data_IF_327641737584
#
_entry.id   IF_327641737584
#
_cell.length_a   1.000
_cell.length_b   1.000
_cell.length_c   1.000
_cell.angle_alpha   90.00
_cell.angle_beta   90.00
_cell.angle_gamma   90.00
#
_symmetry.space_group_name_H-M   'P 1'
#
loop_
_entity.id
_entity.type
_entity.pdbx_description
1 polymer ?
#
# COMPACT_ATOMS: atom_id res chain seq x y z
N UNK A 1 20.57 -2.02 -44.56
CA UNK A 1 19.10 -1.46 -44.01
C UNK A 1 18.24 -2.80 -44.06
N UNK A 2 17.95 -3.43 -42.92
CA UNK A 2 17.30 -5.09 -42.59
C UNK A 2 15.80 -4.29 -42.64
N UNK A 3 14.61 -5.20 -43.33
CA UNK A 3 13.45 -4.49 -43.14
C UNK A 3 12.95 -5.17 -42.01
N UNK A 4 11.94 -4.85 -41.32
CA UNK A 4 11.32 -6.11 -40.24
C UNK A 4 10.44 -6.53 -41.00
N UNK A 5 10.28 -7.92 -40.07
CA UNK A 5 9.00 -8.48 -40.39
C UNK A 5 8.35 -8.74 -39.48
N UNK A 6 6.45 -8.35 -40.41
CA UNK A 6 5.72 -8.12 -39.15
C UNK A 6 4.96 -9.77 -38.57
N UNK A 7 5.71 -10.40 -38.77
CA UNK A 7 4.80 -11.94 -37.86
C UNK A 7 5.80 -12.68 -37.26
N UNK A 8 6.59 -12.19 -36.55
CA UNK A 8 7.53 -12.79 -35.46
C UNK A 8 6.92 -12.64 -33.95
N UNK A 9 6.17 -13.90 -33.29
CA UNK A 9 5.80 -13.90 -32.10
C UNK A 9 6.88 -13.25 -31.17
N UNK A 10 7.95 -13.41 -31.51
CA UNK A 10 9.25 -12.92 -30.34
C UNK A 10 9.00 -11.05 -30.91
N UNK A 11 8.47 -10.32 -31.57
CA UNK A 11 8.19 -9.29 -31.87
C UNK A 11 8.13 -8.45 -30.15
N UNK A 12 9.71 -8.06 -29.31
CA UNK A 12 9.53 -7.60 -27.86
C UNK A 12 8.20 -6.61 -27.67
N UNK A 13 7.78 -7.22 -26.96
CA UNK A 13 6.52 -6.21 -26.15
C UNK A 13 7.58 -5.28 -25.59
N UNK A 14 8.12 -4.00 -26.23
CA UNK A 14 8.12 -2.78 -25.90
C UNK A 14 7.63 -2.23 -24.80
N UNK A 15 8.01 -2.72 -23.64
CA UNK A 15 7.19 -2.14 -22.43
C UNK A 15 7.84 -1.19 -22.39
N UNK A 16 7.43 0.41 -22.78
CA UNK A 16 8.22 1.74 -21.99
C UNK A 16 7.42 1.89 -21.42
N UNK A 17 8.04 2.59 -19.94
CA UNK A 17 7.42 3.54 -19.21
C UNK A 17 6.32 3.85 -20.22
N UNK A 18 5.49 4.37 -19.15
CA UNK A 18 3.74 4.89 -20.10
C UNK A 18 3.25 6.59 -19.40
N UNK A 19 3.07 7.19 -20.13
CA UNK A 19 2.32 8.70 -19.66
C UNK A 19 1.33 8.70 -18.79
N UNK A 20 1.01 9.56 -17.79
CA UNK A 20 -0.15 9.29 -17.31
C UNK A 20 -1.39 8.84 -17.37
N UNK A 21 -1.55 9.64 -19.22
CA UNK A 21 -2.65 9.38 -19.72
C UNK A 21 -2.93 7.96 -19.97
N UNK A 22 -1.64 7.30 -20.26
CA UNK A 22 -1.84 5.78 -21.01
C UNK A 22 -1.86 4.79 -19.48
N UNK A 23 -1.09 5.52 -18.57
CA UNK A 23 -1.50 4.69 -16.83
C UNK A 23 -2.67 4.37 -16.16
N UNK A 24 -3.30 5.90 -16.54
CA UNK A 24 -4.78 6.04 -16.04
C UNK A 24 -5.95 5.01 -16.89
N UNK A 25 -5.55 5.36 -17.95
CA UNK A 25 -6.35 3.84 -19.02
C UNK A 25 -5.97 2.51 -18.65
N UNK A 26 -4.97 2.03 -18.62
CA UNK A 26 -4.38 0.70 -18.17
C UNK A 26 -5.14 0.63 -16.52
N UNK A 27 -5.01 1.34 -15.66
CA UNK A 27 -5.86 0.59 -14.03
C UNK A 27 -7.09 1.25 -14.79
N UNK A 28 -7.82 1.56 -15.63
CA UNK A 28 -9.21 1.71 -15.65
C UNK A 28 -9.60 -0.24 -16.35
N UNK A 29 -8.82 -0.13 -17.26
CA UNK A 29 -8.89 -1.51 -17.69
C UNK A 29 -8.29 -2.79 -16.83
N UNK A 30 -7.30 -2.42 -15.83
CA UNK A 30 -7.36 -3.46 -15.00
C UNK A 30 -8.47 -3.81 -13.57
N UNK A 31 -8.94 -2.38 -13.36
CA UNK A 31 -9.68 -2.11 -12.26
C UNK A 31 -10.99 -3.05 -13.15
N UNK A 32 -11.42 -2.91 -13.89
CA UNK A 32 -12.55 -3.40 -15.03
C UNK A 32 -12.44 -4.73 -14.65
N UNK A 33 -11.38 -5.52 -14.72
CA UNK A 33 -10.96 -7.04 -14.84
C UNK A 33 -10.99 -7.79 -13.54
N UNK A 34 -10.88 -6.94 -12.15
CA UNK A 34 -10.74 -7.68 -10.64
C UNK A 34 -12.12 -7.33 -10.47
N UNK A 35 -12.21 -8.57 -10.51
CA UNK A 35 -13.08 -9.71 -9.86
C UNK A 35 -13.05 -10.39 -8.90
N UNK A 36 -13.92 -11.10 -7.93
CA UNK A 36 -13.90 -11.73 -6.91
C UNK A 36 -13.20 -13.35 -7.81
N UNK A 37 -12.80 -13.15 -8.98
CA UNK A 37 -12.76 -14.53 -9.28
C UNK A 37 -10.96 -14.33 -10.11
N UNK A 38 -10.54 -13.06 -9.89
CA UNK A 38 -9.19 -13.33 -10.34
C UNK A 38 -7.98 -13.69 -9.38
N UNK A 39 -7.55 -14.51 -9.87
CA UNK A 39 -6.50 -15.61 -8.88
C UNK A 39 -5.40 -14.87 -8.10
N UNK A 40 -5.35 -13.53 -8.73
CA UNK A 40 -4.55 -12.78 -7.39
C UNK A 40 -5.01 -11.93 -6.82
N UNK A 41 -6.75 -11.69 -6.90
CA UNK A 41 -7.84 -11.60 -5.18
C UNK A 41 -7.39 -12.46 -4.58
N UNK A 42 -6.07 -12.22 -3.95
CA UNK A 42 -5.42 -13.23 -2.83
C UNK A 42 -7.14 -12.29 -1.83
N UNK A 43 -8.00 -13.40 -1.33
CA UNK A 43 -8.63 -13.12 -0.33
C UNK A 43 -7.53 -13.16 0.77
N UNK A 44 -7.43 -12.00 1.33
CA UNK A 44 -6.42 -12.52 2.63
C UNK A 44 -7.17 -13.59 3.86
N UNK A 45 -6.38 -14.43 3.62
CA UNK A 45 -6.91 -15.68 4.56
C UNK A 45 -7.20 -14.50 5.90
N UNK A 46 -8.17 -14.91 6.26
CA UNK A 46 -8.60 -14.29 7.55
C UNK A 46 -7.78 -13.96 8.72
N UNK A 47 -6.68 -12.58 8.74
CA UNK A 47 -5.87 -13.01 9.54
C UNK A 47 -6.65 -12.89 11.29
N UNK A 48 -6.05 -13.55 12.16
CA UNK A 48 -6.18 -13.24 13.19
C UNK A 48 -5.66 -11.83 13.60
N UNK A 49 -6.44 -11.06 14.50
CA UNK A 49 -6.13 -9.60 14.83
C UNK A 49 -5.19 -9.97 16.26
N UNK A 50 -4.43 -8.84 16.52
CA UNK A 50 -3.88 -9.22 17.90
C UNK A 50 -5.26 -8.55 18.63
N UNK A 51 -5.72 -9.19 19.70
CA UNK A 51 -6.77 -8.23 20.50
C UNK A 51 -6.20 -7.02 20.92
N UNK A 52 -5.39 -6.62 21.20
CA UNK A 52 -4.78 -5.38 21.55
C UNK A 52 -4.82 -4.46 20.81
N UNK A 53 -4.77 -5.12 19.29
CA UNK A 53 -4.80 -4.09 18.20
C UNK A 53 -6.52 -3.50 17.60
N UNK A 54 -7.22 -4.44 18.22
CA UNK A 54 -8.81 -4.38 17.90
C UNK A 54 -8.92 -3.34 18.82
N UNK A 55 -8.68 -3.90 20.24
CA UNK A 55 -9.61 -3.38 21.28
C UNK A 55 -8.73 -1.50 21.75
N UNK A 56 -7.99 -1.31 20.94
CA UNK A 56 -6.88 0.09 21.61
C UNK A 56 -7.36 0.61 20.16
N UNK A 57 -7.41 0.07 19.19
CA UNK A 57 -7.43 0.31 17.49
C UNK A 57 -8.69 1.45 17.46
N UNK A 58 -8.60 2.55 16.40
CA UNK A 58 -9.84 3.27 16.27
C UNK A 58 -9.55 3.67 14.47
N UNK A 59 -10.52 2.72 14.01
CA UNK A 59 -10.95 2.77 12.71
C UNK A 59 -11.53 4.17 12.01
N UNK A 60 -10.68 4.56 11.06
CA UNK A 60 -10.80 6.08 10.08
C UNK A 60 -11.27 5.88 9.04
N UNK A 61 -12.24 6.28 8.51
CA UNK A 61 -12.04 6.23 6.73
C UNK A 61 -11.75 7.90 6.58
N UNK A 62 -11.24 8.11 5.56
CA UNK A 62 -10.90 9.15 5.16
C UNK A 62 -11.86 10.05 4.28
N UNK A 63 -12.43 8.72 3.08
CA UNK A 63 -13.26 9.34 2.64
C UNK A 63 -14.96 8.59 2.98
N UNK A 64 -16.09 9.50 2.69
CA UNK A 64 -17.04 9.18 3.38
C UNK A 64 -17.95 7.79 2.30
N UNK A 65 -17.52 7.94 0.86
CA UNK A 65 -18.03 6.58 0.31
C UNK A 65 -17.86 5.80 0.80
N UNK A 66 -16.81 5.39 1.08
CA UNK A 66 -15.81 4.30 1.84
C UNK A 66 -16.55 4.10 3.22
N UNK A 67 -16.57 4.89 4.04
CA UNK A 67 -17.22 4.58 5.15
C UNK A 67 -18.70 4.18 5.68
N UNK A 68 -19.50 5.12 4.22
CA UNK A 68 -20.81 4.82 4.12
C UNK A 68 -20.87 3.16 3.45
N UNK A 69 -20.67 2.74 3.05
CA UNK A 69 -20.35 1.26 1.97
C UNK A 69 -19.70 0.19 3.17
N UNK A 70 -19.26 0.94 4.27
CA UNK A 70 -18.12 -0.08 5.31
C UNK A 70 -19.71 -0.34 6.24
N UNK A 71 -20.54 0.76 7.06
CA UNK A 71 -21.40 0.75 7.11
C UNK A 71 -22.85 0.25 6.70
N UNK A 72 -22.89 0.12 5.60
CA UNK A 72 -24.09 -0.73 4.97
C UNK A 72 -23.85 -2.07 4.95
N UNK A 73 -22.12 -2.61 4.55
CA UNK A 73 -21.61 -3.62 4.52
C UNK A 73 -21.93 -4.24 5.93
N UNK A 74 -21.74 -3.59 7.03
CA UNK A 74 -21.81 -4.04 8.55
C UNK A 74 -23.32 -4.68 9.00
N UNK A 75 -24.58 -3.30 7.96
CA UNK A 75 -25.35 -3.95 8.69
C UNK A 75 -26.71 -5.52 7.64
N UNK A 76 -25.51 -5.03 6.47
CA UNK A 76 -26.48 -5.85 5.41
C UNK A 76 -25.84 -7.56 4.91
N UNK A 77 -24.94 -7.38 5.48
CA UNK A 77 -23.76 -8.13 4.82
C UNK A 77 -23.45 -9.55 6.09
N UNK A 78 -24.00 -10.53 6.20
CA UNK A 78 -24.07 -12.23 6.73
C UNK A 78 -22.93 -12.23 7.17
N UNK A 79 -22.07 -12.54 8.17
CA UNK A 79 -21.09 -12.99 8.71
C UNK A 79 -20.30 -11.59 8.62
N UNK A 80 -20.01 -10.34 9.08
CA UNK A 80 -19.94 -9.33 9.56
C UNK A 80 -20.19 -8.99 10.77
N UNK A 81 -19.55 -9.75 11.67
CA UNK A 81 -19.78 -9.80 13.05
C UNK A 81 -19.52 -9.13 14.11
N UNK A 82 -18.36 -8.63 13.68
CA UNK A 82 -17.24 -8.36 14.45
C UNK A 82 -16.62 -6.95 13.47
N UNK A 83 -15.71 -5.94 14.08
CA UNK A 83 -14.68 -4.57 13.88
C UNK A 83 -13.27 -5.66 13.15
N UNK A 84 -13.12 -7.04 13.69
CA UNK A 84 -12.22 -7.85 12.48
C UNK A 84 -12.69 -7.86 11.21
N UNK A 85 -14.34 -8.63 10.97
CA UNK A 85 -14.37 -8.84 9.94
C UNK A 85 -14.58 -7.45 8.69
N UNK A 86 -14.78 -6.41 9.45
CA UNK A 86 -15.12 -5.18 9.00
C UNK A 86 -13.66 -4.59 8.43
N UNK A 87 -12.65 -5.00 9.52
CA UNK A 87 -11.32 -4.76 9.07
C UNK A 87 -10.63 -5.02 7.98
N UNK A 88 -11.04 -6.69 7.99
CA UNK A 88 -10.47 -7.75 6.88
C UNK A 88 -11.38 -7.45 5.84
N UNK A 89 -12.78 -7.28 5.52
CA UNK A 89 -13.02 -6.82 3.97
C UNK A 89 -12.94 -5.17 4.12
N UNK A 90 -12.08 -4.40 4.75
CA UNK A 90 -11.72 -3.24 3.88
C UNK A 90 -10.27 -3.84 3.43
N UNK A 91 -9.70 -4.12 4.08
CA UNK A 91 -7.93 -4.85 3.40
C UNK A 91 -8.15 -5.19 2.26
N UNK A 92 -9.13 -6.58 2.18
CA UNK A 92 -9.30 -7.22 1.07
C UNK A 92 -10.20 -6.76 -0.21
N UNK A 93 -11.03 -5.61 -0.09
CA UNK A 93 -11.41 -4.83 -0.86
C UNK A 93 -10.55 -3.38 -1.37
N UNK A 94 -9.52 -3.51 -0.57
CA UNK A 94 -8.71 -2.22 -0.96
C UNK A 94 -9.73 -0.98 -0.65
N UNK A 95 -10.51 -1.12 0.62
CA UNK A 95 -10.85 0.03 1.08
C UNK A 95 -9.90 1.15 1.47
N UNK A 96 -9.85 2.18 1.44
CA UNK A 96 -8.75 3.52 2.17
C UNK A 96 -9.42 3.44 3.10
N UNK A 97 -8.54 3.10 4.44
CA UNK A 97 -9.13 3.16 6.17
C UNK A 97 -7.94 2.95 6.75
N UNK A 98 -7.88 3.91 7.74
CA UNK A 98 -6.66 3.68 8.54
C UNK A 98 -7.00 3.29 10.42
N UNK A 99 -5.82 2.41 10.96
CA UNK A 99 -5.68 1.89 12.54
C UNK A 99 -5.37 3.29 13.02
N UNK A 100 -6.27 4.02 14.23
CA UNK A 100 -5.04 4.99 14.72
C UNK A 100 -5.00 4.51 16.43
N UNK A 101 -3.83 4.86 17.01
CA UNK A 101 -4.11 4.34 17.93
C UNK A 101 -3.50 5.65 19.17
N UNK A 102 -4.16 5.63 20.15
CA UNK A 102 -4.08 7.04 21.31
C UNK A 102 -2.35 6.43 21.42
N UNK A 103 -1.69 7.84 21.72
CA UNK A 103 -0.34 7.99 21.69
C UNK A 103 0.24 7.31 23.20
N UNK A 104 -1.21 7.38 24.16
CA UNK A 104 -1.07 6.55 25.45
C UNK A 104 -1.32 5.11 25.62
N UNK A 105 -1.48 4.59 24.30
CA UNK A 105 -1.67 3.26 24.09
C UNK A 105 -0.68 2.58 23.08
N UNK A 106 0.27 3.21 22.50
CA UNK A 106 1.58 2.69 21.63
C UNK A 106 2.40 2.14 22.72
N UNK A 107 2.70 1.96 23.64
CA UNK A 107 3.44 1.51 24.44
C UNK A 107 2.94 0.35 24.20
N UNK A 108 2.08 -0.44 24.56
CA UNK A 108 0.87 -1.87 24.91
C UNK A 108 2.17 -2.81 23.14
N UNK A 109 2.30 -2.02 22.12
CA UNK A 109 2.47 -2.69 21.12
C UNK A 109 4.14 -3.20 21.19
N UNK A 110 5.05 -2.67 22.16
CA UNK A 110 6.63 -2.56 22.10
C UNK A 110 6.61 -3.94 22.37
N UNK A 111 7.03 -4.81 21.12
CA UNK A 111 7.65 -6.26 21.54
C UNK A 111 8.83 -5.85 21.99
N UNK A 112 9.02 -6.69 22.87
CA UNK A 112 10.40 -6.96 23.10
C UNK A 112 11.65 -7.67 22.33
N UNK A 113 11.13 -8.14 21.31
CA UNK A 113 11.69 -9.13 20.84
C UNK A 113 12.47 -8.81 19.67
N UNK A 114 11.70 -7.38 18.83
CA UNK A 114 12.17 -7.05 17.96
C UNK A 114 12.94 -5.52 17.81
N UNK A 115 13.43 -5.48 18.78
CA UNK A 115 14.88 -4.28 19.21
C UNK A 115 16.18 -4.35 18.30
N UNK A 116 16.02 -5.61 17.78
CA UNK A 116 17.13 -5.63 16.41
C UNK A 116 16.31 -6.36 15.27
N UNK A 117 15.55 -5.64 14.64
CA UNK A 117 15.04 -5.73 12.99
C UNK A 117 15.59 -4.49 12.74
N UNK A 118 16.93 -4.97 11.84
CA UNK A 118 17.48 -3.86 10.64
C UNK A 118 16.80 -3.30 10.02
N UNK A 119 15.72 -2.35 10.34
CA UNK A 119 15.31 -1.04 9.53
C UNK A 119 16.17 -0.35 9.22
N UNK A 120 17.06 0.25 7.90
CA UNK A 120 17.97 1.21 8.33
C UNK A 120 17.44 1.85 8.57
N UNK A 121 18.32 2.84 9.86
CA UNK A 121 17.24 3.92 10.42
C UNK A 121 17.73 5.28 9.94
N UNK A 122 18.66 5.21 8.86
CA UNK A 122 18.62 6.52 7.83
C UNK A 122 17.21 7.37 7.72
N UNK A 123 16.19 5.65 7.24
CA UNK A 123 14.86 6.28 6.14
C UNK A 123 14.24 7.22 7.20
N UNK A 124 14.44 6.68 9.07
CA UNK A 124 13.70 8.19 9.45
C UNK A 124 14.60 9.34 9.85
N UNK A 125 15.60 9.07 9.29
CA UNK A 125 16.16 10.53 9.76
C UNK A 125 15.66 12.02 8.94
N UNK A 126 15.07 12.87 9.63
CA UNK A 126 14.64 14.47 9.48
C UNK A 126 15.78 14.82 8.16
N UNK A 127 14.47 15.00 6.93
CA UNK A 127 14.99 15.22 6.09
C UNK A 127 15.58 14.64 4.89
N UNK A 128 15.47 13.03 5.11
CA UNK A 128 15.49 11.92 4.81
C UNK A 128 14.69 12.05 3.31
N UNK A 129 15.21 11.61 2.35
CA UNK A 129 14.43 11.63 0.73
C UNK A 129 14.37 10.80 0.45
N UNK A 130 13.50 10.07 -0.56
CA UNK A 130 13.82 8.41 -0.82
C UNK A 130 14.78 8.71 -2.34
N UNK A 131 15.21 7.55 -2.86
CA UNK A 131 15.50 7.53 -4.07
C UNK A 131 15.00 8.02 -5.05
N UNK A 132 15.35 8.64 -6.42
CA UNK A 132 14.37 9.14 -7.12
C UNK A 132 14.66 8.00 -8.85
N UNK A 133 14.05 7.43 -9.15
CA UNK A 133 13.42 7.06 -10.70
C UNK A 133 14.02 7.57 -11.40
N UNK A 134 15.15 7.39 -11.98
CA UNK A 134 15.80 7.79 -13.42
C UNK A 134 15.91 6.75 -14.11
N UNK A 135 15.57 7.66 -15.86
CA UNK A 135 15.89 6.84 -17.19
C UNK A 135 17.24 7.11 -17.15
N UNK A 136 18.12 5.78 -16.70
CA UNK A 136 19.72 5.35 -16.83
C UNK A 136 19.49 4.31 -17.08
N UNK A 137 20.75 3.71 -18.17
CA UNK A 137 20.42 2.48 -18.69
C UNK A 137 19.53 1.31 -20.02
N UNK A 138 18.59 2.82 -20.12
CA UNK A 138 17.29 1.88 -20.83
C UNK A 138 16.15 1.04 -19.88
N UNK A 139 15.16 1.40 -20.70
CA UNK A 139 13.80 0.99 -19.75
C UNK A 139 13.74 -0.54 -19.20
N UNK A 140 15.01 -1.28 -18.85
CA UNK A 140 15.12 -2.98 -18.89
C UNK A 140 15.91 -2.64 -17.33
N UNK A 141 16.99 -1.56 -17.25
CA UNK A 141 17.58 -1.53 -16.41
C UNK A 141 16.66 -0.88 -15.49
N UNK A 142 15.92 0.74 -15.90
CA UNK A 142 14.70 1.27 -14.95
C UNK A 142 14.02 0.45 -14.45
N UNK A 143 13.43 -0.28 -15.03
CA UNK A 143 12.66 -1.73 -14.08
C UNK A 143 13.18 -2.75 -13.20
N UNK A 144 14.20 -2.94 -13.53
CA UNK A 144 15.21 -3.34 -12.29
C UNK A 144 15.17 -2.99 -11.09
N UNK A 145 15.91 -1.45 -11.19
CA UNK A 145 15.88 -0.64 -9.93
C UNK A 145 14.72 -0.38 -9.49
N UNK A 146 13.42 -0.50 -10.54
CA UNK A 146 12.41 -0.02 -9.70
C UNK A 146 11.55 -1.03 -8.79
N UNK A 147 11.87 -2.37 -9.37
CA UNK A 147 11.13 -3.86 -8.72
C UNK A 147 12.28 -3.77 -7.33
N UNK A 148 13.48 -3.48 -7.24
CA UNK A 148 14.26 -3.73 -6.05
C UNK A 148 13.60 -2.44 -5.23
N UNK A 149 13.69 -1.23 -5.41
CA UNK A 149 13.26 -0.19 -4.76
C UNK A 149 11.72 -0.76 -4.11
N UNK A 150 11.03 -0.97 -5.06
CA UNK A 150 9.48 -1.41 -4.67
C UNK A 150 9.38 -2.71 -3.11
N UNK A 151 10.59 -3.47 -3.46
CA UNK A 151 11.34 -4.35 -2.93
C UNK A 151 11.44 -4.13 -1.43
N UNK A 152 12.87 -2.76 -1.22
CA UNK A 152 12.94 -2.30 -0.55
C UNK A 152 12.08 -1.42 0.68
N UNK A 153 11.48 -0.70 -0.20
CA UNK A 153 9.96 0.21 0.75
C UNK A 153 8.88 -0.53 1.26
N UNK A 154 8.78 -1.95 0.55
CA UNK A 154 7.88 -2.91 1.48
C UNK A 154 8.26 -3.58 2.36
N UNK A 155 9.52 -3.66 2.61
CA UNK A 155 10.15 -4.50 3.70
C UNK A 155 10.17 -3.50 5.16
N UNK A 156 10.04 -2.43 4.69
CA UNK A 156 10.43 -1.77 5.60
C UNK A 156 9.41 -1.32 7.11
N UNK A 157 9.37 -1.24 8.09
CA UNK A 157 8.64 -1.21 9.24
C UNK A 157 7.21 -0.96 9.50
N UNK A 158 7.03 0.53 8.69
CA UNK A 158 5.28 1.02 8.30
C UNK A 158 4.72 0.66 7.18
N UNK A 159 5.56 -0.32 6.25
CA UNK A 159 5.18 -0.75 4.91
C UNK A 159 3.43 -1.32 4.67
N UNK A 160 3.06 -1.81 6.37
CA UNK A 160 1.59 -1.89 6.72
C UNK A 160 0.43 -0.79 6.12
N UNK A 161 0.96 -0.08 6.44
CA UNK A 161 0.58 1.29 5.83
C UNK A 161 0.01 1.65 4.69
N UNK A 162 0.73 1.18 3.93
CA UNK A 162 0.40 0.45 2.19
C UNK A 162 -1.24 0.13 2.32
N UNK A 163 -1.55 -1.23 2.83
CA UNK A 163 -2.51 -1.60 2.44
C UNK A 163 -3.63 -1.09 2.85
N UNK A 164 -3.22 0.15 4.56
CA UNK A 164 -4.42 0.98 4.88
C UNK A 164 -5.06 2.02 4.21
N UNK A 165 -3.78 2.57 2.90
CA UNK A 165 -3.72 3.32 2.10
C UNK A 165 -4.78 2.89 0.39
N UNK A 166 -5.18 1.55 0.50
CA UNK A 166 -6.29 0.71 -0.10
C UNK A 166 -5.75 1.22 -1.50
N UNK A 167 -6.87 0.77 -2.62
CA UNK A 167 -6.73 0.86 -3.86
C UNK A 167 -5.55 -0.13 -4.50
N UNK A 168 -4.79 0.46 -5.83
CA UNK A 168 -4.06 -0.21 -6.84
C UNK A 168 -2.95 0.18 -5.67
N UNK A 169 -2.34 0.76 -4.59
CA UNK A 169 -1.57 0.85 -3.72
C UNK A 169 -1.06 -0.30 -2.75
N UNK A 170 -2.42 -0.32 -1.95
CA UNK A 170 -2.27 -1.91 -1.28
C UNK A 170 -2.04 -2.86 -2.08
N UNK A 171 -2.59 -3.01 -3.36
CA UNK A 171 -2.19 -4.26 -4.60
C UNK A 171 -0.85 -4.65 -4.61
N UNK A 172 -0.15 -3.25 -5.36
CA UNK A 172 0.87 -3.37 -5.86
C UNK A 172 1.75 -3.81 -4.47
N UNK A 173 1.79 -3.06 -3.50
CA UNK A 173 2.56 -3.59 -2.01
C UNK A 173 2.63 -5.14 -1.29
N UNK A 174 1.08 -5.96 -1.34
CA UNK A 174 0.86 -7.01 -1.06
C UNK A 174 1.83 -8.19 -2.06
N UNK A 175 1.79 -7.54 -3.56
CA UNK A 175 2.27 -8.21 -4.21
C UNK A 175 3.72 -8.31 -4.20
N UNK A 176 4.62 -7.39 -4.03
CA UNK A 176 5.58 -7.24 -3.33
C UNK A 176 6.57 -7.68 -1.84
N UNK A 177 5.47 -7.97 -1.05
CA UNK A 177 5.59 -8.36 0.08
C UNK A 177 4.09 -9.06 1.01
N UNK A 178 3.84 -10.22 0.55
CA UNK A 178 2.54 -10.79 1.34
C UNK A 178 2.38 -10.69 2.75
N UNK A 179 4.05 -10.60 3.61
CA UNK A 179 3.71 -10.41 4.82
C UNK A 179 3.45 -9.52 5.61
N UNK A 180 2.59 -8.48 4.74
CA UNK A 180 2.29 -7.09 5.19
C UNK A 180 1.14 -7.05 5.99
N UNK A 181 0.47 -8.12 5.75
CA UNK A 181 -1.16 -8.49 6.35
C UNK A 181 -0.69 -8.81 7.78
N UNK A 182 0.43 -10.56 7.71
CA UNK A 182 1.06 -10.46 9.35
C UNK A 182 1.42 -9.62 9.79
N UNK A 183 2.50 -8.34 9.22
CA UNK A 183 2.06 -7.31 10.03
C UNK A 183 1.28 -5.87 10.60
N UNK A 184 0.64 -5.64 9.82
CA UNK A 184 -0.71 -5.06 9.76
C UNK A 184 -1.41 -5.50 11.12
N UNK A 185 -1.72 -6.54 11.20
CA UNK A 185 -2.57 -7.27 11.80
C UNK A 185 -1.79 -7.27 13.88
N UNK A 186 -0.98 -7.13 13.97
CA UNK A 186 0.20 -7.25 15.12
C UNK A 186 0.06 -5.75 15.78
N UNK A 187 -0.50 -4.60 14.77
CA UNK A 187 -0.41 -3.13 15.45
C UNK A 187 0.26 -2.26 14.99
N UNK A 188 0.69 -0.68 15.46
CA UNK A 188 1.22 -0.05 14.90
C UNK A 188 2.71 -0.45 14.90
N UNK A 189 3.92 0.06 13.83
CA UNK A 189 4.92 -0.59 13.94
C UNK A 189 5.74 0.28 14.71
N UNK A 190 7.19 -0.22 14.88
CA UNK A 190 8.51 0.77 15.61
C UNK A 190 8.96 1.82 15.07
N UNK A 191 8.23 2.08 14.29
CA UNK A 191 8.31 3.63 13.61
C UNK A 191 7.19 4.29 14.41
N UNK A 192 6.24 3.82 14.79
CA UNK A 192 5.32 4.90 15.80
C UNK A 192 5.65 4.57 17.45
N UNK A 193 5.93 3.23 17.27
CA UNK A 193 5.70 2.19 18.73
C UNK A 193 7.51 2.96 19.13
N UNK A 194 8.47 3.11 18.80
CA UNK A 194 9.94 3.25 19.34
C UNK A 194 10.24 4.97 19.40
N UNK A 195 9.79 5.42 18.15
CA UNK A 195 10.33 5.74 17.04
C UNK A 195 9.16 7.55 17.49
N UNK A 196 8.13 7.23 17.47
CA UNK A 196 7.34 8.09 17.89
C UNK A 196 7.22 8.65 16.65
N UNK A 197 7.37 8.35 15.59
CA UNK A 197 7.23 9.25 14.24
C UNK A 197 6.12 8.58 13.26
N UNK A 198 4.95 8.41 13.64
CA UNK A 198 3.37 8.19 12.98
C UNK A 198 2.93 9.67 12.61
N UNK A 199 2.02 9.41 12.05
CA UNK A 199 0.78 10.01 11.58
C UNK A 199 0.27 10.87 12.04
N UNK A 200 0.19 12.26 13.11
CA UNK A 200 -0.48 12.72 14.36
C UNK A 200 -1.46 13.36 13.59
N UNK A 201 -2.75 12.43 14.22
CA UNK A 201 -4.37 13.25 13.88
C UNK A 201 -4.53 13.62 15.16
N UNK A 202 -4.57 15.68 14.98
CA UNK A 202 -5.31 15.70 16.32
C UNK A 202 -6.72 16.45 16.43
N UNK A 203 -7.75 15.74 16.43
CA UNK A 203 -9.00 15.37 16.37
C UNK A 203 -10.05 16.62 17.34
N UNK A 204 -10.16 17.50 17.01
CA UNK A 204 -11.07 18.01 17.45
C UNK A 204 -12.60 17.31 16.58
N UNK A 205 -12.23 16.07 15.33
CA UNK A 205 -12.88 15.82 14.64
C UNK A 205 -14.03 14.46 14.81
N UNK A 206 -13.32 13.88 15.97
CA UNK A 206 -14.38 12.66 16.21
C UNK A 206 -14.86 12.82 17.65
N UNK A 207 -16.02 12.45 16.82
CA UNK A 207 -17.11 12.86 17.64
C UNK A 207 -17.05 12.71 19.25
N UNK A 208 -16.86 13.78 20.02
CA UNK A 208 -16.69 14.14 21.18
C UNK A 208 -17.48 13.12 22.25
N UNK A 209 -18.94 12.98 21.39
CA UNK A 209 -19.98 11.97 22.38
C UNK A 209 -19.61 10.92 22.43
N UNK A 210 -18.85 9.79 21.15
CA UNK A 210 -18.85 8.63 20.89
C UNK A 210 -17.43 8.19 21.53
N UNK A 211 -16.32 8.85 21.91
CA UNK A 211 -15.27 8.39 22.50
C UNK A 211 -15.04 9.40 24.32
N UNK A 212 -15.98 9.67 24.21
CA UNK A 212 -16.11 10.61 26.01
C UNK A 212 -14.82 11.19 26.11
N UNK A 213 -14.30 11.87 24.93
CA UNK A 213 -12.65 12.43 25.61
C UNK A 213 -12.56 13.78 25.29
N UNK A 214 -11.60 14.86 26.06
CA UNK A 214 -11.68 15.56 26.24
C UNK A 214 -10.21 15.78 25.18
N UNK A 215 -10.45 15.94 23.78
CA UNK A 215 -8.95 15.52 23.41
C UNK A 215 -7.72 14.29 23.15
N UNK A 216 -7.98 13.75 22.22
CA UNK A 216 -7.49 12.46 22.05
C UNK A 216 -6.14 12.65 21.11
N UNK A 217 -4.74 12.88 21.01
CA UNK A 217 -3.85 12.53 19.98
C UNK A 217 -3.69 11.58 19.65
N UNK A 218 -4.36 10.78 18.68
CA UNK A 218 -4.16 9.80 17.61
C UNK A 218 -2.96 9.49 16.55
N UNK A 219 -2.24 8.50 16.53
CA UNK A 219 -1.38 8.26 15.77
C UNK A 219 -1.27 7.04 15.05
N UNK A 220 -0.75 7.05 13.96
CA UNK A 220 -0.98 5.65 13.22
C UNK A 220 0.69 5.98 11.94
N UNK A 221 0.99 4.54 11.48
CA UNK A 221 1.94 4.14 10.57
C UNK A 221 1.54 4.67 9.43
N UNK A 222 2.55 5.85 8.54
CA UNK A 222 2.11 6.50 7.53
C UNK A 222 3.17 5.77 6.54
N UNK A 223 3.34 5.86 5.50
CA UNK A 223 4.15 6.12 3.90
C UNK A 223 3.95 7.44 3.35
N UNK A 224 4.96 7.85 3.44
CA UNK A 224 4.95 9.53 2.27
C UNK A 224 4.38 9.05 0.74
N UNK A 225 4.50 10.26 0.44
CA UNK A 225 4.25 10.85 -1.37
C UNK A 225 5.44 9.76 -2.11
N UNK A 226 6.24 10.07 -1.80
CA UNK A 226 7.58 9.44 -2.19
C UNK A 226 7.62 7.96 -2.30
N UNK A 227 7.25 7.42 -1.05
CA UNK A 227 7.28 5.86 -1.12
C UNK A 227 6.63 4.93 -2.10
N UNK A 228 5.14 5.98 -1.94
CA UNK A 228 4.22 5.72 -2.71
C UNK A 228 4.48 6.11 -4.83
N UNK A 229 4.73 6.86 -4.84
CA UNK A 229 5.62 7.09 -6.35
C UNK A 229 6.64 6.31 -6.38
N UNK A 230 7.21 5.76 -5.75
CA UNK A 230 8.46 4.33 -6.02
C UNK A 230 7.59 3.40 -6.24
N UNK A 231 7.00 3.12 -5.22
CA UNK A 231 5.71 1.74 -5.47
C UNK A 231 4.72 1.89 -6.73
N UNK A 232 4.57 3.30 -7.45
CA UNK A 232 4.05 3.29 -8.66
C UNK A 232 4.48 3.24 -9.90
N UNK A 233 5.98 3.31 -9.11
CA UNK A 233 7.20 3.33 -10.66
C UNK A 233 7.23 4.79 -11.17
N UNK A 234 6.76 6.14 -10.77
CA UNK A 234 7.15 7.41 -11.35
C UNK A 234 8.31 7.59 -11.25
N UNK A 235 8.35 8.21 -12.33
CA UNK A 235 9.66 8.93 -12.90
C UNK A 235 9.13 10.09 -13.37
N UNK A 236 10.05 11.01 -12.28
CA UNK A 236 9.68 12.64 -13.07
C UNK A 236 10.34 13.50 -14.05
N UNK A 237 9.76 14.00 -15.20
CA UNK A 237 10.62 14.70 -16.12
C UNK A 237 10.96 16.07 -15.51
N UNK A 238 12.41 15.92 -16.01
CA UNK A 238 13.06 17.13 -15.08
C UNK A 238 12.44 18.66 -15.31
N UNK A 239 11.65 19.24 -16.49
CA UNK A 239 11.36 20.63 -17.06
C UNK A 239 9.40 20.72 -17.33
N UNK A 240 8.68 19.32 -17.42
CA UNK A 240 7.76 18.84 -18.24
C UNK A 240 7.11 17.70 -17.66
N UNK A 241 6.53 18.33 -16.47
CA UNK A 241 5.34 17.30 -15.56
C UNK A 241 4.68 16.27 -16.21
N UNK A 242 4.31 16.96 -17.59
CA UNK A 242 3.14 16.60 -18.57
C UNK A 242 3.76 15.08 -19.42
N UNK A 243 5.08 15.19 -18.83
CA UNK A 243 5.82 14.21 -19.63
C UNK A 243 6.52 12.73 -18.76
N UNK A 244 5.71 13.02 -17.75
CA UNK A 244 6.23 12.23 -16.48
C UNK A 244 5.41 11.00 -16.91
N UNK A 245 6.51 9.95 -16.25
CA UNK A 245 5.81 8.37 -16.74
C UNK A 245 5.94 7.61 -15.18
N UNK A 246 5.26 6.76 -16.00
CA UNK A 246 5.06 5.04 -14.81
C UNK A 246 5.31 4.06 -15.63
N UNK A 247 6.09 3.23 -14.70
CA UNK A 247 6.42 2.03 -14.92
C UNK A 247 5.41 0.99 -14.46
N UNK A 248 4.18 1.27 -13.43
CA UNK A 248 3.10 0.25 -13.57
C UNK A 248 1.88 1.30 -14.23
N UNK A 249 1.09 0.67 -14.32
CA UNK A 249 0.84 -1.11 -14.74
C UNK A 249 1.86 -1.54 -16.02
N UNK A 250 2.24 -2.34 -15.83
CA UNK A 250 2.93 -2.93 -17.39
C UNK A 250 2.10 -3.32 -18.56
N UNK A 251 2.29 -3.11 -19.61
CA UNK A 251 0.88 -2.98 -20.64
C UNK A 251 0.97 -4.50 -20.97
N UNK A 252 1.33 -5.58 -19.96
CA UNK A 252 1.18 -7.05 -20.54
C UNK A 252 -0.12 -7.19 -19.13
N UNK A 253 -0.54 -6.11 -18.47
CA UNK A 253 -1.41 -6.58 -17.76
C UNK A 253 -2.71 -7.44 -17.93
N UNK A 254 -2.92 -8.63 -18.91
CA UNK A 254 -3.75 -9.53 -18.74
C UNK A 254 -3.37 -10.65 -18.70
N UNK A 255 -2.54 -10.94 -18.88
CA UNK A 255 -2.23 -12.39 -18.94
C UNK A 255 -0.67 -12.88 -18.52
N UNK A 256 0.40 -12.07 -18.31
CA UNK A 256 1.86 -12.71 -18.47
C UNK A 256 2.58 -12.04 -16.81
N UNK A 257 1.95 -11.18 -15.98
CA UNK A 257 2.12 -10.85 -15.07
C UNK A 257 1.73 -11.74 -13.77
N UNK A 258 1.48 -12.47 -14.06
CA UNK A 258 0.53 -13.68 -13.14
C UNK A 258 1.22 -14.72 -13.08
N UNK A 259 2.02 -15.06 -14.24
CA UNK A 259 2.79 -16.28 -14.55
C UNK A 259 3.98 -16.44 -14.07
N UNK A 260 4.55 -15.91 -13.59
CA UNK A 260 5.60 -15.41 -13.75
C UNK A 260 5.91 -15.52 -11.73
N UNK A 261 5.24 -16.17 -11.43
CA UNK A 261 5.39 -16.91 -9.79
C UNK A 261 6.41 -18.03 -9.52
N UNK A 262 7.04 -18.05 -10.68
CA UNK A 262 8.09 -19.19 -10.40
C UNK A 262 9.45 -17.85 -9.91
N UNK A 263 9.37 -17.56 -8.93
CA UNK A 263 10.47 -17.15 -8.11
C UNK A 263 10.87 -17.91 -6.89
N UNK A 264 11.89 -18.95 -6.98
CA UNK A 264 12.61 -19.67 -6.14
C UNK A 264 13.29 -19.08 -4.94
#
# INVERSE_FOLDING_TARGET
MAVDNPSDPRATYRINPGTKAEYLEALIAWAAVVTEEDPHFVNPTKPAWNPVAIEKGVLVFEDAQAEMRMRAWAIHLTGTDSIEDLLNMAVTFGIRSYVYYRIEDVPLFKDPETFGSTTDSSCLEPGFREARLEMSGGAANTRSLWKDEARKITHREWAPAFLMRGGIIARIAFKFNPKLLDRLVKGPSSRVTEHHRGFILNTRIVNRDVLGLESVVLTRDQCSEEEVDLLLGYIAHKKEPEKDLYLFPLSTCSKKWFQDTSMA
#
